data_IF_384171159005
#
_entry.id   IF_384171159005
#
_cell.length_a   1.000
_cell.length_b   1.000
_cell.length_c   1.000
_cell.angle_alpha   90.00
_cell.angle_beta   90.00
_cell.angle_gamma   90.00
#
_symmetry.space_group_name_H-M   'P 1'
#
loop_
_entity.id
_entity.type
_entity.pdbx_description
1 polymer ?
#
# COMPACT_ATOMS: atom_id res chain seq x y z
N UNK A 1 -8.51 -20.40 3.36
CA UNK A 1 -7.34 -19.94 3.17
C UNK A 1 -6.12 -20.62 3.75
N UNK A 2 -4.87 -20.45 3.28
CA UNK A 2 -3.96 -21.40 3.85
C UNK A 2 -3.73 -20.53 5.62
N UNK A 3 -3.25 -21.68 6.41
CA UNK A 3 -3.17 -21.10 8.00
C UNK A 3 -1.85 -19.95 7.91
N UNK A 4 -1.05 -19.94 7.29
CA UNK A 4 -0.30 -18.51 7.18
C UNK A 4 -0.80 -17.32 7.03
N UNK A 5 -2.16 -17.27 5.74
CA UNK A 5 -2.22 -16.03 5.31
C UNK A 5 -3.90 -15.77 6.64
N UNK A 6 -3.78 -16.01 7.26
CA UNK A 6 -4.47 -16.30 8.44
C UNK A 6 -4.34 -15.15 9.39
N UNK A 7 -3.10 -16.21 9.68
CA UNK A 7 -1.68 -15.77 10.98
C UNK A 7 -0.84 -14.59 10.46
N UNK A 8 -0.74 -14.18 9.28
CA UNK A 8 -0.13 -12.65 8.36
C UNK A 8 -1.45 -11.77 8.87
N UNK A 9 -3.13 -12.12 8.47
CA UNK A 9 -3.73 -11.16 8.71
C UNK A 9 -3.96 -10.50 10.00
N UNK A 10 -3.92 -11.74 10.95
CA UNK A 10 -4.14 -10.96 12.25
C UNK A 10 -2.54 -10.34 12.75
N UNK A 11 -1.69 -10.71 12.63
CA UNK A 11 -0.71 -9.94 12.70
C UNK A 11 -0.42 -8.47 11.99
N UNK A 12 -0.85 -8.34 11.28
CA UNK A 12 -1.24 -7.36 10.35
C UNK A 12 -2.30 -6.26 10.91
N UNK A 13 -3.23 -6.67 11.60
CA UNK A 13 -4.55 -6.56 12.47
C UNK A 13 -4.00 -5.70 13.37
N UNK A 14 -3.12 -6.13 14.46
CA UNK A 14 -2.91 -5.93 15.56
C UNK A 14 -2.04 -4.84 15.39
N UNK A 15 -0.98 -4.70 13.91
CA UNK A 15 -0.32 -3.66 14.21
C UNK A 15 -0.92 -2.21 13.03
N UNK A 16 -1.63 -2.74 13.07
CA UNK A 16 -2.70 -1.50 12.13
C UNK A 16 -3.36 -0.92 13.49
N UNK A 17 -3.98 -1.69 14.60
CA UNK A 17 -4.69 -1.23 15.59
C UNK A 17 -3.90 -0.46 16.43
N UNK A 18 -2.32 -0.75 16.49
CA UNK A 18 -1.25 -0.28 17.36
C UNK A 18 -0.59 1.33 16.51
N UNK A 19 -0.55 1.18 15.35
CA UNK A 19 -0.87 2.00 14.68
C UNK A 19 -1.81 3.46 15.03
N UNK A 20 -3.08 2.62 15.08
CA UNK A 20 -4.23 3.78 15.15
C UNK A 20 -3.99 4.45 16.82
N UNK A 21 -3.56 3.44 17.76
CA UNK A 21 -3.62 3.95 18.95
C UNK A 21 -2.41 4.84 19.18
N UNK A 22 -1.39 4.45 18.91
CA UNK A 22 -0.25 5.13 18.95
C UNK A 22 -0.13 6.77 18.05
N UNK A 23 -1.29 6.80 17.21
CA UNK A 23 -1.31 8.02 16.29
C UNK A 23 -2.56 9.35 17.02
N UNK A 24 -3.35 8.50 17.62
CA UNK A 24 -3.69 9.33 18.65
C UNK A 24 -3.32 9.66 19.87
N UNK A 25 -2.09 9.37 20.11
CA UNK A 25 -0.89 10.19 21.44
C UNK A 25 -0.45 11.56 20.95
N UNK A 26 -0.55 11.64 18.96
CA UNK A 26 0.15 12.91 18.75
C UNK A 26 -1.48 14.06 18.13
N UNK A 27 -0.63 15.01 17.67
CA UNK A 27 -1.61 15.67 17.81
C UNK A 27 -2.39 15.58 16.26
N UNK A 28 -3.15 15.59 15.97
CA UNK A 28 -4.18 15.31 14.45
C UNK A 28 -4.56 16.21 13.92
N UNK A 29 -4.35 17.69 14.63
CA UNK A 29 -4.09 18.96 13.67
C UNK A 29 -3.87 19.76 14.88
N UNK A 30 -2.26 20.44 13.67
CA UNK A 30 -1.84 21.49 14.33
C UNK A 30 -1.50 23.10 13.90
N UNK A 31 -1.79 23.96 14.48
CA UNK A 31 -1.12 25.12 13.31
C UNK A 31 -2.11 25.74 12.40
N UNK A 32 -3.32 24.59 11.59
CA UNK A 32 -3.94 24.60 10.57
C UNK A 32 -3.75 24.02 9.71
N UNK A 33 -2.80 23.38 9.95
CA UNK A 33 -2.15 21.80 9.19
C UNK A 33 -2.59 20.76 9.34
N UNK A 34 -2.48 19.54 8.95
CA UNK A 34 -2.81 18.28 9.30
C UNK A 34 -1.55 17.95 10.35
N UNK A 35 -1.79 17.38 11.47
CA UNK A 35 -0.46 16.72 12.41
C UNK A 35 0.29 15.41 12.13
N UNK A 36 1.10 15.34 12.96
CA UNK A 36 1.81 13.88 12.76
C UNK A 36 0.77 12.91 13.23
N UNK A 37 0.17 13.12 13.53
CA UNK A 37 -1.19 11.98 13.72
C UNK A 37 -1.62 11.79 12.49
N UNK A 38 -1.98 12.40 11.94
CA UNK A 38 -3.18 12.38 11.11
C UNK A 38 -2.61 11.50 9.41
N UNK A 39 -1.68 11.41 9.48
CA UNK A 39 -1.09 10.31 8.40
C UNK A 39 -1.25 8.78 9.08
N UNK A 40 -0.65 8.55 10.09
CA UNK A 40 -0.48 7.05 10.94
C UNK A 40 -1.31 6.94 11.17
N UNK A 41 -2.98 7.49 11.44
CA UNK A 41 -4.34 7.22 11.57
C UNK A 41 -4.64 6.71 10.54
N UNK A 42 -4.78 7.40 9.60
CA UNK A 42 -5.69 6.46 8.83
C UNK A 42 -4.73 5.26 7.59
N UNK A 43 -3.31 5.50 7.83
CA UNK A 43 -2.99 4.09 7.33
C UNK A 43 -3.02 3.48 7.97
N UNK A 44 -2.79 3.24 9.82
CA UNK A 44 -3.24 1.82 10.77
C UNK A 44 -4.64 1.70 10.57
N UNK A 45 -5.28 2.67 10.22
CA UNK A 45 -7.11 2.16 10.33
C UNK A 45 -7.45 1.69 8.81
N UNK A 46 -6.55 2.08 7.88
CA UNK A 46 -7.11 1.19 6.18
C UNK A 46 -6.13 -0.56 6.89
N UNK A 47 -5.56 -0.35 6.91
CA UNK A 47 -4.59 -1.73 7.57
C UNK A 47 -5.48 -3.01 8.17
N UNK A 48 -5.77 -2.08 9.71
CA UNK A 48 -6.82 -2.57 10.25
C UNK A 48 -8.39 -3.16 9.70
N UNK A 49 -8.82 -2.41 8.86
CA UNK A 49 -10.32 -2.71 8.49
C UNK A 49 -9.84 -3.84 7.15
N UNK A 50 -8.98 -3.28 6.76
CA UNK A 50 -8.69 -4.59 5.23
C UNK A 50 -8.18 -6.25 6.10
N UNK A 51 -7.36 -6.02 6.90
CA UNK A 51 -7.00 -7.56 7.51
C UNK A 51 -8.21 -7.70 8.24
N UNK A 52 -8.96 -7.10 8.71
CA UNK A 52 -10.11 -7.78 9.84
C UNK A 52 -11.23 -8.18 8.49
N UNK A 53 -11.27 -7.41 7.23
CA UNK A 53 -11.61 -8.10 6.32
C UNK A 53 -11.49 -9.04 5.86
N UNK A 54 -9.66 -9.58 5.41
CA UNK A 54 -9.47 -10.53 5.68
C UNK A 54 -10.03 -11.89 6.20
N UNK A 55 -9.85 -11.47 7.49
CA UNK A 55 -10.00 -12.71 8.72
C UNK A 55 -11.64 -13.37 8.37
N UNK A 56 -12.76 -12.23 8.41
CA UNK A 56 -13.84 -12.48 8.29
C UNK A 56 -14.19 -13.32 7.10
N UNK A 57 -13.28 -12.84 6.18
CA UNK A 57 -13.49 -13.93 4.88
C UNK A 57 -13.12 -15.04 4.76
N UNK A 58 -11.91 -15.11 5.58
CA UNK A 58 -11.41 -16.32 5.52
C UNK A 58 -12.56 -17.68 7.03
N UNK A 59 -13.17 -17.16 7.93
CA UNK A 59 -13.97 -17.49 8.66
C UNK A 59 -15.20 -18.03 8.10
N UNK A 60 -15.58 -16.96 7.12
CA UNK A 60 -17.06 -17.67 6.30
C UNK A 60 -16.73 -18.19 5.26
N UNK A 61 -15.52 -18.75 4.49
CA UNK A 61 -15.16 -19.53 3.38
C UNK A 61 -13.96 -20.78 3.75
N UNK A 62 -14.97 -21.26 5.23
CA UNK A 62 -14.40 -22.50 5.52
C UNK A 62 -13.91 -23.81 4.58
N UNK A 63 -15.09 -23.85 3.84
CA UNK A 63 -15.56 -24.82 3.03
C UNK A 63 -14.21 -24.93 2.34
N UNK A 64 -13.32 -24.28 1.38
CA UNK A 64 -12.14 -24.62 0.68
C UNK A 64 -11.17 -25.23 1.33
N UNK A 65 -10.67 -25.61 2.69
CA UNK A 65 -9.50 -25.92 3.27
C UNK A 65 -8.79 -27.67 3.08
N UNK A 66 -9.35 -28.38 1.55
CA UNK A 66 -9.01 -29.84 1.48
C UNK A 66 -8.16 -30.42 0.80
N UNK A 67 -7.78 -28.93 -0.44
CA UNK A 67 -7.00 -29.43 -1.60
C UNK A 67 -5.87 -28.36 -1.90
N UNK A 68 -4.66 -27.94 -1.17
CA UNK A 68 -3.10 -27.56 -1.90
C UNK A 68 -2.38 -27.83 -0.64
N UNK A 69 -1.94 -28.65 -1.00
CA UNK A 69 -0.53 -29.25 0.17
C UNK A 69 0.39 -28.04 0.26
N UNK A 70 0.71 -28.35 1.33
CA UNK A 70 2.55 -28.03 1.57
C UNK A 70 3.67 -27.41 0.21
N UNK A 71 3.09 -26.51 0.02
CA UNK A 71 4.18 -25.21 -0.88
C UNK A 71 4.56 -24.29 0.29
N UNK A 72 5.98 -25.14 0.48
CA UNK A 72 6.67 -23.97 1.88
C UNK A 72 6.49 -22.58 1.26
N UNK A 73 6.65 -21.78 2.25
CA UNK A 73 5.99 -20.45 1.78
C UNK A 73 7.03 -19.81 1.34
N UNK A 74 8.45 -20.98 1.44
CA UNK A 74 10.12 -20.26 1.29
C UNK A 74 10.17 -20.80 0.15
N UNK A 75 9.44 -20.47 -1.05
CA UNK A 75 9.89 -21.20 -2.56
C UNK A 75 10.20 -20.09 -3.13
N UNK A 76 11.27 -19.97 -3.71
CA UNK A 76 11.66 -18.71 -4.81
C UNK A 76 10.77 -18.12 -6.19
N UNK A 77 9.87 -19.00 -6.48
CA UNK A 77 8.91 -18.99 -7.16
C UNK A 77 7.74 -17.95 -6.40
N UNK A 78 7.48 -18.08 -5.02
CA UNK A 78 6.46 -17.12 -4.54
C UNK A 78 7.10 -15.86 -3.55
N UNK A 79 8.29 -16.06 -3.58
CA UNK A 79 9.53 -14.85 -3.34
C UNK A 79 9.87 -13.64 -4.75
N UNK A 80 9.55 -14.49 -5.75
CA UNK A 80 9.92 -13.18 -6.66
C UNK A 80 8.77 -11.95 -7.09
N UNK A 81 7.78 -12.26 -6.98
CA UNK A 81 7.04 -11.33 -6.89
C UNK A 81 7.18 -10.13 -5.82
N UNK A 82 7.54 -10.70 -4.50
CA UNK A 82 7.82 -10.04 -3.33
C UNK A 82 9.21 -9.49 -3.41
N UNK A 83 10.06 -9.62 -4.40
CA UNK A 83 11.43 -9.04 -4.68
C UNK A 83 10.90 -7.84 -5.97
N UNK A 84 10.52 -8.44 -6.58
CA UNK A 84 9.70 -7.79 -8.20
C UNK A 84 9.65 -6.50 -7.49
N UNK A 85 8.38 -6.69 -6.70
CA UNK A 85 7.46 -5.12 -6.06
C UNK A 85 8.46 -4.27 -5.07
N UNK A 86 8.94 -5.25 -4.39
CA UNK A 86 10.42 -4.58 -3.41
C UNK A 86 11.25 -3.62 -4.40
N UNK A 87 11.86 -4.61 -5.51
CA UNK A 87 12.76 -3.75 -6.80
C UNK A 87 12.43 -2.68 -6.68
N UNK A 88 11.13 -2.62 -7.74
CA UNK A 88 10.74 -1.68 -8.01
C UNK A 88 10.18 -0.62 -7.49
N UNK A 89 10.14 -0.79 -6.21
CA UNK A 89 9.46 0.07 -4.62
C UNK A 89 10.97 1.56 -4.95
N UNK A 90 11.97 0.52 -4.34
CA UNK A 90 13.63 1.23 -4.13
C UNK A 90 13.68 1.86 -5.53
N UNK A 91 13.69 1.25 -6.94
CA UNK A 91 13.76 2.24 -7.95
C UNK A 91 13.37 3.58 -7.72
N UNK A 92 11.84 3.38 -7.64
CA UNK A 92 10.91 4.99 -7.46
C UNK A 92 11.49 5.81 -6.29
N UNK A 93 11.90 4.97 -5.20
CA UNK A 93 12.86 6.15 -4.55
C UNK A 93 13.89 6.64 -4.90
N UNK A 94 14.78 5.98 -6.15
CA UNK A 94 16.47 6.37 -6.46
C UNK A 94 15.69 7.45 -7.50
N UNK A 95 14.78 7.31 -8.32
CA UNK A 95 14.32 7.98 -9.45
C UNK A 95 13.90 9.15 -8.96
N UNK A 96 13.01 9.13 -8.37
CA UNK A 96 12.07 10.27 -7.37
C UNK A 96 13.29 11.72 -7.05
N UNK A 97 14.84 11.49 -7.27
CA UNK A 97 15.42 12.63 -6.80
C UNK A 97 15.61 13.36 -7.72
N UNK A 98 15.48 12.64 -9.19
CA UNK A 98 15.61 13.42 -10.66
C UNK A 98 14.50 13.87 -11.31
N UNK A 99 13.52 12.89 -11.22
CA UNK A 99 12.33 13.45 -12.02
C UNK A 99 10.82 13.75 -11.13
N UNK A 100 11.12 13.66 -9.43
CA UNK A 100 9.76 14.02 -9.00
C UNK A 100 9.39 12.83 -8.52
N UNK A 101 8.20 12.97 -7.77
CA UNK A 101 7.84 11.70 -7.46
C UNK A 101 6.50 11.14 -8.50
N UNK A 102 6.00 12.20 -9.00
CA UNK A 102 4.55 12.09 -9.47
C UNK A 102 4.84 11.03 -10.51
N UNK A 103 5.78 10.82 -11.59
CA UNK A 103 6.67 10.07 -12.92
C UNK A 103 6.69 8.92 -12.33
N UNK A 104 7.35 8.63 -11.12
CA UNK A 104 7.88 7.54 -10.70
C UNK A 104 6.74 6.26 -10.28
N UNK A 105 5.76 7.30 -9.47
CA UNK A 105 4.83 6.38 -8.60
C UNK A 105 3.82 6.04 -9.65
N UNK A 106 3.42 6.92 -10.72
CA UNK A 106 2.68 6.46 -11.85
C UNK A 106 2.72 5.26 -12.85
N UNK A 107 3.98 5.17 -13.09
CA UNK A 107 4.64 4.19 -14.12
C UNK A 107 5.31 2.66 -13.05
N UNK A 108 5.49 2.85 -11.27
CA UNK A 108 5.24 1.92 -10.82
C UNK A 108 4.32 1.05 -10.60
N UNK A 109 3.28 2.02 -10.33
CA UNK A 109 2.24 1.52 -9.88
C UNK A 109 0.85 0.71 -10.99
N UNK A 110 1.25 1.19 -12.24
CA UNK A 110 1.37 0.80 -13.48
C UNK A 110 1.37 -0.47 -13.82
N UNK A 111 3.27 -0.48 -13.56
CA UNK A 111 3.69 -1.64 -13.88
C UNK A 111 3.76 -2.39 -12.82
N UNK A 112 3.06 -2.57 -11.49
CA UNK A 112 2.68 -3.82 -10.75
C UNK A 112 1.36 -3.98 -11.08
N UNK A 113 0.32 -3.25 -11.28
CA UNK A 113 -0.69 -3.55 -11.84
C UNK A 113 -0.75 -4.49 -12.95
N UNK A 114 -0.19 -4.26 -13.61
CA UNK A 114 -0.19 -5.18 -15.14
C UNK A 114 0.70 -6.80 -15.23
N UNK A 115 2.11 -6.16 -13.83
CA UNK A 115 2.81 -7.47 -13.44
C UNK A 115 1.73 -8.87 -12.62
N UNK A 116 0.46 -7.86 -11.86
CA UNK A 116 -0.20 -8.88 -10.94
C UNK A 116 -1.21 -9.25 -11.34
N UNK A 117 -1.12 -8.76 -12.95
CA UNK A 117 -2.05 -9.95 -13.95
C UNK A 117 -3.47 -9.07 -13.79
N UNK A 118 -3.82 -7.80 -13.75
CA UNK A 118 -4.97 -6.82 -14.01
C UNK A 118 -5.07 -6.86 -15.90
N UNK A 119 -6.15 -7.55 -16.05
CA UNK A 119 -6.32 -7.89 -17.56
C UNK A 119 -6.36 -6.87 -18.43
N UNK A 120 -7.31 -5.70 -17.38
CA UNK A 120 -7.75 -4.64 -18.35
C UNK A 120 -7.46 -3.48 -18.74
N UNK A 121 -6.86 -2.75 -19.23
CA UNK A 121 -6.28 -2.18 -20.00
C UNK A 121 -6.49 -0.38 -19.63
N UNK A 122 -7.48 -0.76 -19.54
CA UNK A 122 -8.01 0.73 -18.91
C UNK A 122 -8.05 1.11 -17.33
N UNK A 123 -8.30 0.02 -16.84
CA UNK A 123 -8.00 -0.24 -15.31
C UNK A 123 -6.58 0.12 -14.80
N UNK A 124 -5.44 -0.79 -15.94
CA UNK A 124 -4.29 -0.62 -15.47
C UNK A 124 -4.01 1.43 -15.71
N UNK A 125 -4.24 1.64 -17.03
CA UNK A 125 -4.14 3.36 -17.23
C UNK A 125 -4.67 4.49 -16.39
N UNK A 126 -5.73 3.49 -16.02
CA UNK A 126 -6.56 4.35 -14.53
C UNK A 126 -6.05 4.45 -13.46
N UNK A 127 -4.82 3.30 -12.69
CA UNK A 127 -4.71 3.05 -11.97
C UNK A 127 -2.74 3.97 -11.69
N UNK A 128 -2.52 4.19 -13.16
CA UNK A 128 -1.25 4.83 -13.58
C UNK A 128 -1.62 5.98 -13.41
N UNK A 129 -2.52 6.87 -14.10
CA UNK A 129 -2.79 7.93 -13.79
C UNK A 129 -3.55 8.28 -12.47
N UNK A 130 -4.22 7.41 -11.97
CA UNK A 130 -5.20 8.17 -10.67
C UNK A 130 -4.54 8.15 -9.43
N UNK A 131 -3.69 6.79 -9.17
CA UNK A 131 -2.68 6.84 -8.32
C UNK A 131 -1.84 8.37 -7.79
N UNK A 132 -1.38 8.47 -8.60
CA UNK A 132 -0.34 9.95 -8.72
C UNK A 132 -0.71 10.98 -8.57
N UNK A 133 -2.02 11.38 -9.07
CA UNK A 133 -3.01 12.43 -8.71
C UNK A 133 -3.78 12.17 -7.03
N UNK A 134 -4.49 11.37 -7.03
CA UNK A 134 -4.65 11.45 -5.59
C UNK A 134 -4.05 11.48 -4.51
N UNK A 135 -2.19 10.93 -4.70
CA UNK A 135 -1.40 11.49 -3.96
C UNK A 135 -1.09 13.03 -3.96
N UNK A 136 -1.12 13.51 -5.03
CA UNK A 136 -1.15 14.97 -5.17
C UNK A 136 -1.67 15.37 -4.45
N UNK A 137 -3.46 15.36 -4.76
CA UNK A 137 -4.18 16.17 -3.85
C UNK A 137 -4.32 15.79 -2.58
N UNK A 138 -3.71 14.67 -2.08
CA UNK A 138 -3.77 14.63 -0.61
C UNK A 138 -2.75 15.33 -0.28
N UNK A 139 -0.87 14.83 -0.53
CA UNK A 139 -0.36 15.95 0.31
C UNK A 139 -0.51 17.09 -0.32
N UNK A 140 -0.83 18.05 -1.41
CA UNK A 140 -0.38 19.15 -2.18
C UNK A 140 -1.91 20.11 -1.84
N UNK A 141 -2.51 19.58 -1.57
CA UNK A 141 -4.09 20.31 -1.56
C UNK A 141 -4.80 19.71 0.72
N UNK A 142 -4.28 19.10 0.67
CA UNK A 142 -4.99 18.32 2.06
C UNK A 142 -3.87 18.49 3.15
N UNK A 143 -2.52 18.39 2.74
CA UNK A 143 -1.44 18.31 3.51
C UNK A 143 -0.82 19.22 3.50
N UNK A 144 -0.37 20.71 2.49
CA UNK A 144 -0.09 21.45 2.26
C UNK A 144 2.00 21.12 2.14
N UNK A 145 2.18 19.39 2.07
CA UNK A 145 3.48 19.14 2.27
C UNK A 145 3.98 19.30 0.90
N UNK A 146 5.32 20.08 0.47
CA UNK A 146 5.93 19.84 -0.60
C UNK A 146 6.38 18.85 -0.96
N UNK A 147 5.91 18.13 -1.90
CA UNK A 147 6.41 16.72 -2.58
C UNK A 147 7.54 17.02 -3.24
N UNK A 148 8.03 15.57 -3.42
CA UNK A 148 9.73 15.63 -4.46
C UNK A 148 9.35 16.06 -5.67
N UNK A 149 9.42 17.29 -6.08
CA UNK A 149 9.24 17.78 -7.56
C UNK A 149 10.08 17.68 -8.25
N UNK A 150 10.08 17.76 -9.77
CA UNK A 150 11.39 18.03 -10.31
C UNK A 150 11.78 18.93 -10.83
N UNK A 151 12.63 19.16 -12.03
CA UNK A 151 13.48 20.80 -12.09
C UNK A 151 12.13 21.61 -13.00
N UNK A 152 11.22 21.58 -13.16
CA UNK A 152 10.07 21.84 -13.70
C UNK A 152 9.07 22.75 -12.68
N UNK A 153 9.90 21.99 -10.91
CA UNK A 153 8.86 22.92 -9.37
C UNK A 153 7.18 22.96 -10.03
N UNK A 154 6.67 21.53 -10.57
CA UNK A 154 5.30 20.85 -10.95
C UNK A 154 5.64 19.94 -9.59
#
# INVERSE_FOLDING_TARGET
MRKADLIGSIVIFIVGVAIVLESLTFDFFEHGAPGPGFLPFWVGLFLAVLALAQIIGSLKNKEKESQEDNASPFTWENFKPFVVFLGSSAIVVLVTRFVGLLIPLGLATGFQAWYFGVKRKRTVILITVLTPLLTWLVFDVALGVPMPRNLLGL
#
